data_IF_636761365968
#
_entry.id   IF_636761365968
#
_cell.length_a   1.000
_cell.length_b   1.000
_cell.length_c   1.000
_cell.angle_alpha   90.00
_cell.angle_beta   90.00
_cell.angle_gamma   90.00
#
_symmetry.space_group_name_H-M   'P 1'
#
loop_
_entity.id
_entity.type
_entity.pdbx_description
1 polymer ?
2 polymer ?
#
# COMPACT_ATOMS: atom_id res chain seq x y z
N UNK A 1 1.39 20.14 11.19
CA UNK A 1 1.19 21.25 12.18
C UNK A 1 0.66 22.49 11.45
N UNK A 2 1.57 23.39 11.12
CA UNK A 2 1.19 24.63 10.43
C UNK A 2 0.60 24.33 9.05
N UNK A 3 1.24 23.41 8.34
CA UNK A 3 0.78 23.05 7.00
C UNK A 3 0.31 21.59 6.96
N UNK A 4 -0.92 21.41 6.48
CA UNK A 4 -1.50 20.07 6.41
C UNK A 4 -1.27 19.47 5.02
N UNK A 5 -0.91 18.19 4.98
CA UNK A 5 -0.66 17.50 3.73
C UNK A 5 -1.97 17.35 2.93
N UNK A 6 -1.84 17.30 1.60
CA UNK A 6 -3.00 17.16 0.73
C UNK A 6 -3.31 15.69 0.46
N UNK A 7 -2.66 14.82 1.21
CA UNK A 7 -2.83 13.38 1.04
C UNK A 7 -4.11 12.88 1.73
N UNK A 8 -5.01 13.80 2.03
CA UNK A 8 -6.26 13.43 2.71
C UNK A 8 -7.44 13.36 1.71
N UNK A 9 -7.12 13.41 0.42
CA UNK A 9 -8.16 13.41 -0.59
C UNK A 9 -9.10 12.20 -0.49
N UNK A 10 -10.38 12.48 -0.71
CA UNK A 10 -11.43 11.47 -0.68
C UNK A 10 -11.39 10.65 -1.98
N UNK A 11 -11.37 9.34 -1.84
CA UNK A 11 -11.32 8.48 -3.02
C UNK A 11 -12.70 8.39 -3.69
N UNK A 12 -12.82 8.80 -4.93
CA UNK A 12 -14.12 8.75 -5.68
C UNK A 12 -14.84 7.41 -5.54
N UNK A 13 -16.13 7.41 -5.85
CA UNK A 13 -16.96 6.21 -5.72
C UNK A 13 -16.35 5.02 -6.47
N UNK A 14 -16.93 3.85 -6.21
CA UNK A 14 -16.48 2.60 -6.81
C UNK A 14 -16.81 2.52 -8.30
N UNK A 15 -17.65 3.43 -8.76
CA UNK A 15 -18.01 3.46 -10.17
C UNK A 15 -16.81 3.85 -11.03
N UNK A 16 -16.07 4.83 -10.55
CA UNK A 16 -14.90 5.29 -11.27
C UNK A 16 -13.79 4.22 -11.19
N UNK A 17 -13.88 3.39 -10.17
CA UNK A 17 -12.89 2.35 -9.96
C UNK A 17 -12.99 1.23 -10.99
N UNK A 18 -14.21 0.81 -11.27
CA UNK A 18 -14.44 -0.26 -12.24
C UNK A 18 -14.68 0.30 -13.64
N UNK A 19 -14.84 1.62 -13.75
CA UNK A 19 -15.07 2.24 -15.04
C UNK A 19 -13.83 3.00 -15.51
N UNK A 20 -12.86 3.15 -14.61
CA UNK A 20 -11.63 3.87 -14.93
C UNK A 20 -10.76 3.11 -15.93
N UNK A 21 -10.24 3.83 -16.90
CA UNK A 21 -9.36 3.24 -17.90
C UNK A 21 -8.14 2.65 -17.19
N UNK A 22 -8.21 1.37 -16.86
CA UNK A 22 -7.13 0.70 -16.14
C UNK A 22 -5.87 0.61 -17.00
N UNK A 23 -4.76 1.10 -16.45
CA UNK A 23 -3.48 1.07 -17.17
C UNK A 23 -2.69 -0.18 -16.77
N UNK A 24 -3.06 -1.30 -17.37
CA UNK A 24 -2.38 -2.57 -17.10
C UNK A 24 -0.93 -2.56 -17.55
N UNK A 25 -0.66 -1.86 -18.63
CA UNK A 25 0.67 -1.84 -19.18
C UNK A 25 1.61 -1.07 -18.25
N UNK A 26 1.02 -0.35 -17.30
CA UNK A 26 1.78 0.43 -16.35
C UNK A 26 2.05 -0.35 -15.06
N UNK A 27 1.48 -1.54 -14.95
CA UNK A 27 1.68 -2.36 -13.76
C UNK A 27 3.09 -2.95 -13.76
N UNK A 28 3.81 -2.76 -12.66
CA UNK A 28 5.16 -3.28 -12.57
C UNK A 28 5.26 -4.45 -11.57
N UNK A 29 4.16 -4.73 -10.86
CA UNK A 29 4.17 -5.83 -9.88
C UNK A 29 2.79 -6.05 -9.27
N UNK A 30 2.68 -7.09 -8.45
CA UNK A 30 1.42 -7.42 -7.80
C UNK A 30 1.63 -7.76 -6.32
N UNK A 31 0.57 -7.62 -5.53
CA UNK A 31 0.65 -7.92 -4.11
C UNK A 31 -0.47 -8.92 -3.74
N UNK A 32 -0.12 -9.89 -2.89
CA UNK A 32 -1.07 -10.92 -2.49
C UNK A 32 -1.02 -11.24 -1.00
N UNK A 33 -2.20 -11.33 -0.40
CA UNK A 33 -2.32 -11.64 1.02
C UNK A 33 -3.45 -12.65 1.24
N UNK A 34 -3.16 -13.93 1.16
CA UNK A 34 -4.15 -15.02 1.35
C UNK A 34 -4.86 -14.95 2.71
N UNK A 35 -4.14 -14.46 3.71
CA UNK A 35 -4.70 -14.34 5.06
C UNK A 35 -6.00 -13.53 5.05
N UNK A 36 -6.01 -12.44 4.27
CA UNK A 36 -7.20 -11.61 4.18
C UNK A 36 -7.79 -11.68 2.76
N UNK A 37 -7.33 -12.66 2.00
CA UNK A 37 -7.83 -12.85 0.63
C UNK A 37 -7.84 -11.52 -0.14
N UNK A 38 -6.71 -10.83 -0.13
CA UNK A 38 -6.59 -9.55 -0.82
C UNK A 38 -5.54 -9.64 -1.92
N UNK A 39 -5.88 -9.14 -3.11
CA UNK A 39 -4.98 -9.16 -4.25
C UNK A 39 -5.20 -7.95 -5.15
N UNK A 40 -4.13 -7.21 -5.41
CA UNK A 40 -4.22 -6.01 -6.26
C UNK A 40 -2.91 -5.77 -7.03
N UNK A 41 -3.00 -5.21 -8.21
CA UNK A 41 -1.80 -4.88 -9.03
C UNK A 41 -1.09 -3.64 -8.50
N UNK A 42 0.24 -3.59 -8.64
CA UNK A 42 0.98 -2.44 -8.16
C UNK A 42 1.18 -1.41 -9.27
N UNK A 43 0.67 -0.21 -9.05
CA UNK A 43 0.77 0.85 -10.05
C UNK A 43 1.94 1.78 -9.72
N UNK A 44 2.81 1.94 -10.70
CA UNK A 44 4.00 2.78 -10.56
C UNK A 44 3.64 4.25 -10.32
N UNK A 45 2.61 4.73 -11.00
CA UNK A 45 2.22 6.14 -10.84
C UNK A 45 1.41 6.39 -9.57
N UNK A 46 1.88 7.35 -8.78
CA UNK A 46 1.23 7.73 -7.52
C UNK A 46 0.18 8.82 -7.77
N UNK A 47 -0.61 8.65 -8.82
CA UNK A 47 -1.66 9.60 -9.15
C UNK A 47 -2.96 9.22 -8.43
N UNK A 48 -3.95 10.10 -8.50
CA UNK A 48 -5.23 9.82 -7.87
C UNK A 48 -5.92 8.63 -8.56
N UNK A 49 -5.81 8.59 -9.89
CA UNK A 49 -6.41 7.51 -10.66
C UNK A 49 -5.76 6.16 -10.32
N UNK A 50 -4.44 6.17 -10.19
CA UNK A 50 -3.69 4.95 -9.88
C UNK A 50 -4.04 4.41 -8.49
N UNK A 51 -4.30 5.33 -7.56
CA UNK A 51 -4.64 4.96 -6.19
C UNK A 51 -5.98 4.20 -6.13
N UNK A 52 -6.78 4.29 -7.20
CA UNK A 52 -8.06 3.60 -7.23
C UNK A 52 -7.90 2.09 -7.42
N UNK A 53 -6.70 1.67 -7.83
CA UNK A 53 -6.45 0.25 -8.03
C UNK A 53 -6.11 -0.43 -6.68
N UNK A 54 -6.05 0.38 -5.63
CA UNK A 54 -5.77 -0.13 -4.28
C UNK A 54 -4.30 -0.10 -3.92
N UNK A 55 -3.43 -0.02 -4.91
CA UNK A 55 -2.00 0.03 -4.60
C UNK A 55 -1.22 0.89 -5.60
N UNK A 56 -0.48 1.84 -5.06
CA UNK A 56 0.34 2.72 -5.88
C UNK A 56 1.65 3.03 -5.16
N UNK A 57 2.73 3.10 -5.93
CA UNK A 57 4.04 3.37 -5.35
C UNK A 57 4.11 4.78 -4.75
N UNK A 58 4.62 4.85 -3.53
CA UNK A 58 4.74 6.13 -2.85
C UNK A 58 5.93 6.91 -3.38
N UNK A 59 7.11 6.28 -3.33
CA UNK A 59 8.32 6.92 -3.81
C UNK A 59 8.81 6.33 -5.13
N UNK A 60 9.26 7.22 -6.00
CA UNK A 60 9.74 6.85 -7.32
C UNK A 60 11.01 6.00 -7.25
N UNK A 61 11.87 6.28 -6.29
CA UNK A 61 13.14 5.56 -6.15
C UNK A 61 12.99 4.26 -5.35
N UNK A 62 11.78 3.71 -5.25
CA UNK A 62 11.57 2.46 -4.52
C UNK A 62 12.02 1.26 -5.35
N UNK A 63 12.64 0.29 -4.69
CA UNK A 63 13.11 -0.91 -5.38
C UNK A 63 12.56 -2.17 -4.70
N UNK A 64 11.63 -2.84 -5.38
CA UNK A 64 11.03 -4.05 -4.84
C UNK A 64 12.11 -5.10 -4.53
N UNK A 65 12.10 -5.60 -3.30
CA UNK A 65 13.07 -6.61 -2.89
C UNK A 65 14.26 -5.99 -2.15
N UNK A 66 14.37 -4.67 -2.19
CA UNK A 66 15.47 -3.98 -1.52
C UNK A 66 15.02 -2.64 -0.93
N UNK A 67 15.47 -2.36 0.29
CA UNK A 67 15.12 -1.11 0.96
C UNK A 67 13.68 -1.12 1.49
N UNK A 68 13.22 0.05 1.94
CA UNK A 68 11.87 0.16 2.46
C UNK A 68 10.88 0.48 1.35
N UNK A 69 10.12 -0.53 0.94
CA UNK A 69 9.12 -0.36 -0.10
C UNK A 69 7.81 0.12 0.50
N UNK A 70 7.07 0.95 -0.21
CA UNK A 70 5.81 1.45 0.35
C UNK A 70 4.76 1.68 -0.73
N UNK A 71 3.51 1.39 -0.36
CA UNK A 71 2.38 1.55 -1.28
C UNK A 71 1.19 2.16 -0.54
N UNK A 72 0.43 3.01 -1.23
CA UNK A 72 -0.73 3.63 -0.62
C UNK A 72 -2.00 3.10 -1.28
N UNK A 73 -3.01 2.81 -0.46
CA UNK A 73 -4.28 2.29 -0.96
C UNK A 73 -5.46 3.07 -0.37
N UNK A 74 -6.52 3.24 -1.15
CA UNK A 74 -7.68 3.98 -0.67
C UNK A 74 -8.69 3.08 0.04
N UNK A 75 -9.01 3.45 1.29
CA UNK A 75 -9.95 2.69 2.09
C UNK A 75 -11.11 3.57 2.55
N UNK A 76 -12.33 3.18 2.20
CA UNK A 76 -13.51 3.95 2.60
C UNK A 76 -14.12 3.35 3.87
N UNK A 77 -13.48 2.31 4.39
CA UNK A 77 -13.95 1.65 5.62
C UNK A 77 -15.16 0.76 5.35
N UNK A 78 -15.46 0.55 4.07
CA UNK A 78 -16.60 -0.28 3.70
C UNK A 78 -16.18 -1.61 3.07
N UNK A 79 -16.50 -2.69 3.78
CA UNK A 79 -16.18 -4.04 3.33
C UNK A 79 -16.36 -4.19 1.82
N UNK A 80 -15.27 -4.55 1.15
CA UNK A 80 -15.31 -4.73 -0.29
C UNK A 80 -14.44 -3.65 -0.95
N UNK A 81 -14.06 -2.66 -0.15
CA UNK A 81 -13.24 -1.57 -0.64
C UNK A 81 -11.76 -1.90 -0.44
N UNK A 82 -10.91 -1.15 -1.12
CA UNK A 82 -9.47 -1.39 -1.06
C UNK A 82 -8.86 -1.01 0.29
N UNK A 83 -7.94 -1.86 0.74
CA UNK A 83 -7.20 -1.67 1.99
C UNK A 83 -8.07 -1.75 3.25
N UNK A 84 -9.35 -2.10 3.10
CA UNK A 84 -10.24 -2.22 4.25
C UNK A 84 -9.88 -3.41 5.15
N UNK A 85 -9.51 -4.54 4.52
CA UNK A 85 -9.19 -5.74 5.28
C UNK A 85 -7.71 -5.79 5.64
N UNK A 86 -6.97 -4.78 5.21
CA UNK A 86 -5.56 -4.71 5.51
C UNK A 86 -5.35 -4.53 7.02
N UNK A 87 -6.24 -3.78 7.66
CA UNK A 87 -6.14 -3.55 9.09
C UNK A 87 -6.38 -4.85 9.87
N UNK A 88 -6.85 -5.88 9.17
CA UNK A 88 -7.11 -7.16 9.82
C UNK A 88 -5.83 -8.01 9.89
N UNK A 89 -4.74 -7.47 9.34
CA UNK A 89 -3.46 -8.16 9.33
C UNK A 89 -2.94 -8.38 10.75
N UNK A 90 -2.39 -9.57 10.98
CA UNK A 90 -1.86 -9.91 12.31
C UNK A 90 -0.34 -10.09 12.27
N UNK A 91 0.29 -9.87 13.42
CA UNK A 91 1.75 -10.00 13.53
C UNK A 91 2.23 -11.34 12.97
N UNK A 92 3.29 -11.27 12.18
CA UNK A 92 3.87 -12.48 11.59
C UNK A 92 3.06 -12.97 10.39
N UNK A 93 2.09 -12.16 9.96
CA UNK A 93 1.27 -12.56 8.81
C UNK A 93 2.11 -12.51 7.53
N UNK A 94 2.02 -13.58 6.74
CA UNK A 94 2.80 -13.65 5.51
C UNK A 94 2.17 -12.81 4.39
N UNK A 95 3.04 -12.12 3.66
CA UNK A 95 2.61 -11.29 2.53
C UNK A 95 3.58 -11.53 1.37
N UNK A 96 3.04 -11.68 0.16
CA UNK A 96 3.90 -11.94 -0.99
C UNK A 96 3.84 -10.84 -2.04
N UNK A 97 5.03 -10.46 -2.51
CA UNK A 97 5.16 -9.44 -3.55
C UNK A 97 5.63 -10.12 -4.82
N UNK A 98 5.02 -9.80 -5.95
CA UNK A 98 5.42 -10.42 -7.20
C UNK A 98 5.94 -9.38 -8.19
N UNK A 99 7.24 -9.42 -8.46
CA UNK A 99 7.82 -8.52 -9.43
C UNK A 99 7.74 -9.20 -10.77
N UNK A 100 7.93 -8.46 -11.84
CA UNK A 100 7.82 -9.08 -13.15
C UNK A 100 8.82 -10.22 -13.31
N UNK A 101 9.85 -10.24 -12.47
CA UNK A 101 10.86 -11.30 -12.57
C UNK A 101 10.85 -12.26 -11.39
N UNK A 102 10.44 -11.80 -10.21
CA UNK A 102 10.49 -12.67 -9.04
C UNK A 102 9.40 -12.40 -8.01
N UNK A 103 9.50 -13.12 -6.90
CA UNK A 103 8.56 -12.98 -5.80
C UNK A 103 9.31 -12.86 -4.47
N UNK A 104 8.92 -11.90 -3.64
CA UNK A 104 9.57 -11.71 -2.35
C UNK A 104 8.59 -12.06 -1.21
N UNK A 105 9.11 -12.71 -0.17
CA UNK A 105 8.27 -13.08 0.97
C UNK A 105 8.42 -12.11 2.15
N UNK A 106 7.32 -11.44 2.50
CA UNK A 106 7.35 -10.50 3.62
C UNK A 106 6.47 -10.98 4.78
N UNK A 107 6.87 -10.62 6.00
CA UNK A 107 6.11 -11.02 7.19
C UNK A 107 5.67 -9.77 7.98
N UNK A 108 4.36 -9.62 8.15
CA UNK A 108 3.82 -8.51 8.91
C UNK A 108 4.36 -8.54 10.33
N UNK A 109 4.75 -7.39 10.86
CA UNK A 109 5.26 -7.32 12.22
C UNK A 109 4.23 -6.69 13.16
N UNK A 110 3.33 -5.89 12.60
CA UNK A 110 2.30 -5.25 13.40
C UNK A 110 1.79 -3.97 12.75
N UNK A 111 1.12 -3.15 13.56
CA UNK A 111 0.58 -1.89 13.08
C UNK A 111 0.87 -0.78 14.10
N UNK A 112 0.86 0.48 13.65
CA UNK A 112 1.12 1.60 14.54
C UNK A 112 0.29 2.83 14.13
N UNK A 113 0.22 3.81 15.03
CA UNK A 113 -0.54 5.03 14.77
C UNK A 113 0.38 6.17 14.36
N UNK A 114 0.25 6.63 13.13
CA UNK A 114 1.07 7.73 12.62
C UNK A 114 0.24 8.71 11.81
N UNK A 115 0.77 9.91 11.60
CA UNK A 115 0.05 10.92 10.84
C UNK A 115 0.30 10.78 9.33
N UNK A 116 -0.59 11.30 8.52
CA UNK A 116 -0.50 11.24 7.03
C UNK A 116 0.66 12.09 6.48
N UNK A 117 1.24 12.89 7.33
CA UNK A 117 2.37 13.74 6.93
C UNK A 117 3.71 13.06 7.25
N UNK A 118 3.63 11.90 7.89
CA UNK A 118 4.83 11.14 8.27
C UNK A 118 5.49 10.43 7.07
N UNK A 119 6.30 11.17 6.32
CA UNK A 119 7.00 10.59 5.18
C UNK A 119 8.19 9.75 5.64
N UNK A 120 8.53 9.89 6.92
CA UNK A 120 9.66 9.17 7.50
C UNK A 120 9.46 7.64 7.43
N UNK A 121 8.23 7.18 7.60
CA UNK A 121 7.95 5.75 7.55
C UNK A 121 8.28 5.17 6.17
N UNK A 122 8.22 6.02 5.16
CA UNK A 122 8.50 5.59 3.79
C UNK A 122 9.98 5.80 3.42
N UNK A 123 10.73 6.48 4.28
CA UNK A 123 12.14 6.74 4.02
C UNK A 123 12.99 5.46 4.20
N UNK A 124 14.04 5.33 3.39
CA UNK A 124 14.91 4.16 3.45
C UNK A 124 15.67 4.08 4.78
N UNK A 125 15.59 2.92 5.43
CA UNK A 125 16.26 2.71 6.72
C UNK A 125 17.41 1.70 6.61
N UNK A 126 17.98 1.55 5.42
CA UNK A 126 19.08 0.63 5.22
C UNK A 126 18.69 -0.81 5.58
N UNK A 127 17.44 -1.15 5.28
CA UNK A 127 16.92 -2.48 5.56
C UNK A 127 15.78 -2.81 4.59
N UNK A 128 15.47 -4.10 4.46
CA UNK A 128 14.37 -4.51 3.57
C UNK A 128 13.03 -4.53 4.33
N UNK A 129 12.20 -3.53 4.07
CA UNK A 129 10.89 -3.47 4.73
C UNK A 129 9.78 -3.03 3.77
N UNK A 130 8.54 -3.22 4.23
CA UNK A 130 7.37 -2.83 3.44
C UNK A 130 6.43 -2.00 4.30
N UNK A 131 5.87 -0.93 3.72
CA UNK A 131 4.96 -0.07 4.46
C UNK A 131 3.68 0.19 3.67
N UNK A 132 2.55 -0.14 4.27
CA UNK A 132 1.27 0.08 3.62
C UNK A 132 0.53 1.21 4.32
N UNK A 133 -0.07 2.11 3.55
CA UNK A 133 -0.80 3.22 4.14
C UNK A 133 -2.30 3.00 4.01
N UNK A 134 -2.96 2.85 5.15
CA UNK A 134 -4.39 2.64 5.18
C UNK A 134 -5.07 3.66 6.11
N UNK A 135 -6.14 4.26 5.62
CA UNK A 135 -6.85 5.26 6.41
C UNK A 135 -7.84 4.55 7.34
N UNK A 136 -7.96 5.06 8.57
CA UNK A 136 -8.86 4.45 9.55
C UNK A 136 -10.31 4.48 9.05
N UNK A 137 -10.74 5.65 8.61
CA UNK A 137 -12.12 5.80 8.12
C UNK A 137 -12.29 7.14 7.41
N UNK A 138 -13.37 7.25 6.65
CA UNK A 138 -13.66 8.47 5.92
C UNK A 138 -14.22 9.54 6.88
N UNK A 139 -14.53 9.12 8.11
CA UNK A 139 -15.05 10.04 9.11
C UNK A 139 -13.96 10.45 10.10
N UNK A 140 -12.94 9.61 10.22
CA UNK A 140 -11.83 9.87 11.12
C UNK A 140 -10.66 10.51 10.39
N UNK A 141 -10.47 11.81 10.59
CA UNK A 141 -9.38 12.52 9.95
C UNK A 141 -8.30 12.91 10.97
N UNK A 142 -8.48 12.45 12.20
CA UNK A 142 -7.54 12.76 13.28
C UNK A 142 -6.18 12.09 13.06
N UNK A 143 -6.19 10.76 12.98
CA UNK A 143 -4.94 10.01 12.78
C UNK A 143 -5.19 8.74 11.97
N UNK A 144 -4.14 8.26 11.31
CA UNK A 144 -4.24 7.05 10.50
C UNK A 144 -3.12 6.07 10.85
N UNK A 145 -3.43 4.78 10.83
CA UNK A 145 -2.42 3.78 11.17
C UNK A 145 -1.70 3.28 9.93
N UNK A 146 -0.45 2.86 10.12
CA UNK A 146 0.35 2.33 9.03
C UNK A 146 0.83 0.92 9.38
N UNK A 147 0.68 0.01 8.44
CA UNK A 147 1.08 -1.38 8.66
C UNK A 147 2.50 -1.59 8.16
N UNK A 148 3.33 -2.22 8.97
CA UNK A 148 4.72 -2.46 8.59
C UNK A 148 5.03 -3.96 8.55
N UNK A 149 5.88 -4.33 7.60
CA UNK A 149 6.29 -5.72 7.45
C UNK A 149 7.76 -5.82 7.06
N UNK A 150 8.44 -6.85 7.53
CA UNK A 150 9.86 -7.03 7.22
C UNK A 150 10.08 -8.20 6.26
N UNK A 151 11.15 -8.12 5.47
CA UNK A 151 11.47 -9.18 4.53
C UNK A 151 12.00 -10.40 5.29
N UNK A 152 11.48 -11.57 4.96
CA UNK A 152 11.90 -12.79 5.64
C UNK A 152 12.61 -13.76 4.69
N UNK A 153 12.40 -13.56 3.38
CA UNK A 153 13.04 -14.44 2.39
C UNK A 153 12.68 -14.01 0.96
N UNK A 154 13.31 -14.67 -0.02
CA UNK A 154 13.07 -14.37 -1.42
C UNK A 154 13.02 -15.66 -2.25
N UNK A 155 12.06 -15.75 -3.16
CA UNK A 155 11.96 -16.95 -4.00
C UNK A 155 11.50 -16.61 -5.42
N UNK A 156 12.39 -16.87 -6.39
CA UNK A 156 12.10 -16.60 -7.81
C UNK A 156 10.95 -17.48 -8.34
N UNK A 157 10.19 -16.91 -9.28
CA UNK A 157 9.07 -17.63 -9.89
C UNK A 157 9.58 -18.58 -10.98
N UNK A 158 9.52 -19.89 -10.72
CA UNK A 158 9.98 -20.87 -11.70
C UNK A 158 8.82 -21.29 -12.61
N UNK B 2 4.67 10.79 1.91
CA UNK B 2 3.39 10.36 2.47
C UNK B 2 2.21 10.86 1.62
N UNK B 3 1.98 10.20 0.51
CA UNK B 3 0.89 10.53 -0.44
C UNK B 3 -0.51 10.18 0.09
N UNK B 4 -1.49 10.29 -0.79
CA UNK B 4 -2.89 10.00 -0.46
C UNK B 4 -3.06 8.81 0.48
#
# INVERSE_FOLDING_TARGET
GSHMDASKIDQPDLAEVANASLDKKQVIGRISIPSVSLELPVLKSSTEKNLLSGAATVKENQVMGKGNYALAGHNMSKKGVLFSDIASLKKGDKIYLYDNENEYEYAVTGVSEVTPDKWEVVEDHGKDEITLITCVSVKDNSKRYVVAGDLVGTKAKK
XLPAX
#
